data_IF_608616217322
#
_entry.id   IF_608616217322
#
_cell.length_a   1.000
_cell.length_b   1.000
_cell.length_c   1.000
_cell.angle_alpha   90.00
_cell.angle_beta   90.00
_cell.angle_gamma   90.00
#
_symmetry.space_group_name_H-M   'P 1'
#
loop_
_entity.id
_entity.type
_entity.pdbx_description
1 polymer ?
#
# COMPACT_ATOMS: atom_id res chain seq x y z
N UNK A 1 -10.47 7.26 -3.06
CA UNK A 1 -9.83 5.92 -2.32
C UNK A 1 -10.16 4.73 -2.26
N UNK A 2 -9.75 3.24 -2.65
CA UNK A 2 -10.67 2.00 -2.67
C UNK A 2 -10.04 0.72 -2.46
N UNK A 3 -10.47 0.08 -2.15
CA UNK A 3 -10.12 -1.39 -2.07
C UNK A 3 -10.31 -1.61 -3.22
N UNK A 4 -9.06 -2.80 -3.33
CA UNK A 4 -8.89 -4.25 -4.26
C UNK A 4 -8.40 -5.03 -3.93
N UNK A 5 -8.68 -6.16 -4.11
CA UNK A 5 -8.10 -7.58 -4.26
C UNK A 5 -6.54 -7.60 -4.86
N UNK A 6 -5.80 -8.61 -4.70
CA UNK A 6 -4.74 -8.41 -5.61
C UNK A 6 -4.79 -8.88 -7.02
N UNK A 7 -6.16 -9.56 -7.24
CA UNK A 7 -6.23 -10.05 -8.79
C UNK A 7 -7.05 -8.81 -9.62
N UNK A 8 -7.57 -8.03 -8.99
CA UNK A 8 -8.28 -7.05 -9.36
C UNK A 8 -7.19 -5.62 -9.49
N UNK A 9 -5.92 -5.99 -9.13
CA UNK A 9 -4.76 -4.82 -9.48
C UNK A 9 -4.49 -4.79 -11.09
N UNK A 10 -4.44 -3.96 -11.64
CA UNK A 10 -3.55 -4.01 -13.21
C UNK A 10 -2.43 -3.95 -13.51
N UNK A 11 -1.64 -4.52 -14.12
CA UNK A 11 -0.29 -4.59 -13.45
C UNK A 11 0.54 -3.39 -13.47
N UNK A 12 0.05 -2.36 -14.18
CA UNK A 12 0.22 -0.88 -13.82
C UNK A 12 0.14 -0.23 -12.42
N UNK A 13 -0.97 -0.46 -11.53
CA UNK A 13 -1.17 -0.65 -10.44
C UNK A 13 -0.21 -1.37 -9.91
N UNK A 14 -0.15 -2.83 -9.70
CA UNK A 14 0.79 -3.43 -8.73
C UNK A 14 1.91 -2.73 -8.87
N UNK A 15 2.38 -2.40 -10.06
CA UNK A 15 4.03 -2.42 -9.89
C UNK A 15 4.16 -0.64 -9.11
N UNK A 16 2.80 -0.02 -9.59
CA UNK A 16 3.19 1.49 -8.87
C UNK A 16 3.23 1.34 -7.14
N UNK A 17 2.40 0.47 -7.16
CA UNK A 17 2.01 0.18 -5.03
C UNK A 17 3.48 -0.64 -4.67
N UNK A 18 3.99 -1.11 -5.61
CA UNK A 18 5.72 -2.14 -5.48
C UNK A 18 6.49 -1.14 -5.23
N UNK A 19 6.62 0.08 -6.32
CA UNK A 19 7.66 0.96 -6.27
C UNK A 19 7.57 2.17 -4.81
N UNK A 20 6.43 2.93 -4.71
CA UNK A 20 6.00 3.17 -3.90
C UNK A 20 6.49 2.60 -2.57
N UNK A 21 6.29 1.64 -2.03
CA UNK A 21 6.77 0.77 -1.18
C UNK A 21 7.88 0.18 -1.04
N UNK A 22 8.68 0.26 -2.35
CA UNK A 22 10.37 0.44 -2.04
C UNK A 22 10.52 2.13 -1.87
N UNK A 23 10.18 2.72 -2.05
CA UNK A 23 10.71 4.11 -2.12
C UNK A 23 10.91 4.40 -0.57
N UNK A 24 9.23 3.90 -0.01
CA UNK A 24 9.07 4.54 1.68
C UNK A 24 9.90 3.63 1.96
N UNK A 25 9.63 2.46 2.30
CA UNK A 25 10.49 1.30 3.36
C UNK A 25 11.49 0.62 2.89
N UNK A 26 12.04 1.11 2.06
CA UNK A 26 13.57 0.62 1.67
C UNK A 26 14.53 1.74 1.35
N UNK A 27 14.34 2.35 0.47
CA UNK A 27 15.21 3.78 -0.23
C UNK A 27 15.19 4.96 1.31
N UNK A 28 13.80 5.25 1.65
CA UNK A 28 13.59 6.03 2.26
C UNK A 28 14.01 5.98 3.91
N UNK A 29 14.00 5.28 4.50
CA UNK A 29 14.13 4.48 5.20
C UNK A 29 15.42 3.62 5.63
N UNK A 30 16.40 4.03 4.44
CA UNK A 30 17.57 2.84 4.37
C UNK A 30 17.49 1.65 4.98
N UNK A 31 16.45 0.99 4.96
CA UNK A 31 16.14 -0.42 4.98
C UNK A 31 15.85 -1.22 4.30
N UNK A 32 17.03 -1.90 4.05
CA UNK A 32 17.05 -3.37 2.88
C UNK A 32 16.13 -4.34 3.43
N UNK A 33 15.11 -4.74 2.96
CA UNK A 33 14.89 -5.94 3.19
C UNK A 33 13.64 -6.64 2.35
N UNK A 34 12.87 -7.97 2.47
CA UNK A 34 12.44 -8.25 0.79
C UNK A 34 10.71 -7.89 1.47
N UNK A 35 10.57 -6.69 0.44
CA UNK A 35 8.94 -5.96 0.46
C UNK A 35 8.47 -7.03 0.25
N UNK A 36 8.20 -7.43 -1.21
CA UNK A 36 7.73 -8.42 -1.35
C UNK A 36 7.70 -9.96 -1.48
N UNK A 37 7.41 -10.05 0.02
CA UNK A 37 6.73 -11.04 0.68
C UNK A 37 6.16 -12.30 0.85
N UNK A 38 5.36 -12.52 -0.85
CA UNK A 38 4.91 -13.14 -0.80
C UNK A 38 3.20 -13.82 0.08
N UNK A 39 3.43 -12.11 0.36
CA UNK A 39 1.59 -12.41 1.05
C UNK A 39 0.44 -11.45 -0.07
N UNK A 40 0.88 -10.76 -0.61
CA UNK A 40 0.31 -9.98 -1.14
C UNK A 40 -0.65 -10.00 -2.48
N UNK A 41 -0.51 -11.48 -2.83
CA UNK A 41 -1.49 -12.40 -3.34
C UNK A 41 -2.92 -12.53 -2.65
N UNK A 42 -2.59 -12.91 -1.30
CA UNK A 42 -4.15 -13.03 -0.64
C UNK A 42 -4.51 -11.56 0.41
N UNK A 43 -4.01 -10.63 0.14
CA UNK A 43 -4.41 -9.55 0.70
C UNK A 43 -5.58 -8.51 -0.26
N UNK A 44 -5.93 -7.40 0.75
CA UNK A 44 -6.56 -6.46 0.59
C UNK A 44 -6.05 -5.65 0.54
N UNK A 45 -6.08 -4.74 -0.70
CA UNK A 45 -4.97 -3.42 -1.07
C UNK A 45 -5.88 -2.32 -0.63
N UNK A 46 -5.52 -1.01 0.35
CA UNK A 46 -6.59 0.03 -0.11
C UNK A 46 -5.29 1.42 -0.06
N UNK A 47 -5.78 1.43 -1.90
CA UNK A 47 -5.11 2.37 -2.52
C UNK A 47 -6.11 3.98 -2.34
N UNK A 48 -4.89 5.17 -2.12
CA UNK A 48 -5.67 6.55 -2.02
C UNK A 48 -4.63 7.50 -2.88
N UNK A 49 -5.44 7.82 -4.10
CA UNK A 49 -5.03 8.50 -5.20
C UNK A 49 -5.29 10.07 -5.27
N UNK A 50 -4.18 10.60 -5.55
CA UNK A 50 -4.62 12.49 -5.82
C UNK A 50 -5.58 12.71 -6.86
N UNK A 51 -6.60 13.76 -6.30
CA UNK A 51 -7.76 14.24 -6.69
C UNK A 51 -8.94 12.27 -7.50
N UNK A 52 -8.61 11.76 -5.93
CA UNK A 52 -9.34 10.16 -6.46
C UNK A 52 -9.74 9.99 -7.78
N UNK A 53 -8.77 10.18 -8.92
CA UNK A 53 -9.04 9.67 -10.77
C UNK A 53 -8.80 8.45 -10.28
N UNK A 54 -8.47 7.41 -11.18
CA UNK A 54 -7.97 6.18 -11.59
C UNK A 54 -6.48 6.66 -11.32
N UNK A 55 -6.23 7.73 -12.71
CA UNK A 55 -5.15 8.28 -13.23
C UNK A 55 -4.13 8.84 -12.50
N UNK A 56 -4.64 9.29 -11.54
CA UNK A 56 -4.47 10.37 -10.20
C UNK A 56 -3.32 9.37 -9.19
N UNK A 57 -2.08 9.84 -9.44
CA UNK A 57 -0.67 9.56 -8.63
C UNK A 57 -1.63 8.62 -7.28
N UNK A 58 -0.54 7.75 -6.69
CA UNK A 58 -0.71 7.12 -5.78
C UNK A 58 -0.13 7.76 -4.39
N UNK A 59 -0.71 8.28 -3.44
CA UNK A 59 -0.67 9.31 -2.44
C UNK A 59 -0.37 8.76 -0.85
N UNK A 60 -1.07 7.62 -0.50
CA UNK A 60 -1.36 6.81 0.35
C UNK A 60 -1.65 5.55 -0.19
N UNK A 61 -0.98 4.47 0.87
CA UNK A 61 -1.52 3.02 0.99
C UNK A 61 -1.46 2.07 2.34
N UNK A 62 -2.07 1.27 2.20
CA UNK A 62 -2.12 0.19 3.23
C UNK A 62 -2.00 -1.16 2.29
N UNK A 63 -1.92 -2.49 3.12
CA UNK A 63 -2.36 -3.72 3.02
C UNK A 63 -3.13 -4.38 4.36
N UNK A 64 -3.93 -4.82 3.70
CA UNK A 64 -4.57 -5.64 5.05
C UNK A 64 -4.63 -7.34 4.85
N UNK A 65 -3.86 -7.84 5.28
CA UNK A 65 -4.27 -9.79 5.40
C UNK A 65 -5.13 -10.73 6.14
N UNK A 66 -5.61 -11.17 6.01
CA UNK A 66 -6.65 -11.72 6.49
C UNK A 66 -6.37 -12.93 7.90
N UNK A 67 -6.67 -13.40 8.59
CA UNK A 67 -6.31 -14.23 9.80
C UNK A 67 -5.76 -15.60 9.60
N UNK A 68 -4.53 -15.63 9.91
CA UNK A 68 -3.88 -17.07 9.64
C UNK A 68 -2.70 -16.35 8.06
N UNK A 69 -2.68 -15.68 7.83
CA UNK A 69 -1.75 -15.63 6.90
C UNK A 69 -0.56 -14.85 7.61
N UNK A 70 -0.32 -14.38 8.66
CA UNK A 70 0.85 -14.38 9.64
C UNK A 70 0.61 -14.59 10.91
N UNK A 71 -0.77 -13.80 11.29
CA UNK A 71 -1.26 -13.67 12.89
C UNK A 71 -2.59 -14.31 12.68
N UNK A 72 -2.41 -15.02 14.04
CA UNK A 72 -4.15 -15.53 14.12
C UNK A 72 -5.06 -14.46 13.68
N UNK A 73 -5.23 -13.19 13.86
CA UNK A 73 -6.15 -12.01 13.55
C UNK A 73 -5.64 -11.54 12.39
N UNK A 74 -6.57 -10.72 11.79
CA UNK A 74 -6.19 -9.86 10.18
C UNK A 74 -5.24 -8.67 11.08
N UNK A 75 -4.59 -8.63 10.07
CA UNK A 75 -2.87 -7.41 10.42
C UNK A 75 -2.94 -6.44 9.21
N UNK A 76 -2.60 -4.91 9.47
CA UNK A 76 -2.87 -4.25 9.06
C UNK A 76 -1.20 -4.04 8.69
N UNK A 77 -0.41 -3.45 7.44
CA UNK A 77 0.71 -3.72 7.20
C UNK A 77 1.07 -2.51 5.86
N UNK A 78 1.99 -2.34 5.93
CA UNK A 78 2.50 -1.33 4.67
C UNK A 78 1.98 -0.05 4.37
N UNK A 79 1.77 0.57 5.76
CA UNK A 79 0.79 1.72 5.86
C UNK A 79 2.10 2.75 5.57
N UNK A 80 0.92 3.56 4.35
CA UNK A 80 2.22 4.44 3.67
C UNK A 80 1.78 5.70 3.29
N UNK A 81 2.34 7.16 3.48
CA UNK A 81 1.86 8.14 2.79
C UNK A 81 3.13 9.04 1.96
N UNK A 82 3.20 8.91 0.74
CA UNK A 82 4.13 9.51 -0.07
C UNK A 82 4.71 10.79 0.55
N UNK A 83 6.08 11.24 0.21
CA UNK A 83 6.38 12.36 1.15
C UNK A 83 5.21 13.43 0.39
N UNK A 84 4.79 13.92 -0.74
CA UNK A 84 4.58 14.91 -1.57
C UNK A 84 3.29 15.10 -0.59
N UNK A 85 2.57 14.45 -0.28
CA UNK A 85 1.41 14.05 0.26
C UNK A 85 1.33 13.84 1.87
N UNK A 86 2.28 14.12 2.85
CA UNK A 86 2.63 13.58 4.01
C UNK A 86 1.95 15.30 4.72
N UNK A 87 1.37 15.44 5.82
CA UNK A 87 1.14 16.36 6.58
C UNK A 87 -0.32 16.98 5.96
N UNK A 88 -1.22 16.27 4.73
CA UNK A 88 -2.49 16.50 4.51
C UNK A 88 -3.75 16.01 5.26
N UNK A 89 -3.27 15.40 5.79
CA UNK A 89 -4.29 14.64 6.79
C UNK A 89 -4.52 12.97 6.42
N UNK A 90 -3.82 12.69 5.12
CA UNK A 90 -4.69 11.24 4.43
C UNK A 90 -4.20 10.27 4.86
N UNK A 91 -3.19 9.92 6.07
CA UNK A 91 -2.53 9.32 6.77
C UNK A 91 -3.71 8.42 8.03
N UNK A 92 -4.43 9.38 8.17
CA UNK A 92 -6.04 9.67 9.09
C UNK A 92 -6.67 8.82 8.50
N UNK A 93 -6.77 9.04 7.58
CA UNK A 93 -7.98 8.78 6.60
C UNK A 93 -7.92 7.38 5.97
N UNK A 94 -6.81 7.17 5.94
CA UNK A 94 -6.77 5.59 5.45
C UNK A 94 -6.72 4.80 6.80
N UNK A 95 -6.46 4.74 8.36
CA UNK A 95 -6.49 4.50 9.41
C UNK A 95 -7.72 4.07 10.07
#
# INVERSE_FOLDING_TARGET
MHWAAFHELSRDELYEILQVRQEVFSVEQNCPYLDADGLDQGALHLIARRGNLPSGQLIAYLRLLPPGSRFPEASIGRLLTVNSARGSGIGRAIM
#
